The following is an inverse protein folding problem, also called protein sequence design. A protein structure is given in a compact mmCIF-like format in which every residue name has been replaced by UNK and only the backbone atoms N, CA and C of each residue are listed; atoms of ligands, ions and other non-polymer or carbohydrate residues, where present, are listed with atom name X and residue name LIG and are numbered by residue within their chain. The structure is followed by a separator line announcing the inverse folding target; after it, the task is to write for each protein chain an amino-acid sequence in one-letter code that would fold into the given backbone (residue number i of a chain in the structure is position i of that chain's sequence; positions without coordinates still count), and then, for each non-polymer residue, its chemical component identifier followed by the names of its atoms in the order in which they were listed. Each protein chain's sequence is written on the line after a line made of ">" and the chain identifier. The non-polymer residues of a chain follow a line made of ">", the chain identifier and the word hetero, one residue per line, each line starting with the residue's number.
data_IF_287747758207
#
_entry.id   IF_287747758207
#
_cell.length_a   1.000
_cell.length_b   1.000
_cell.length_c   1.000
_cell.angle_alpha   90.00
_cell.angle_beta   90.00
_cell.angle_gamma   90.00
#
_symmetry.space_group_name_H-M   'P 1'
#
loop_
_entity.id
_entity.type
_entity.pdbx_description
1 polymer ?
#
# COMPACT_ATOMS: atom_id res chain seq x y z
N UNK A 1 13.19 77.45 62.76
CA UNK A 1 12.93 75.62 63.29
C UNK A 1 11.54 75.27 63.12
N UNK A 2 10.73 75.19 62.10
CA UNK A 2 9.50 74.52 62.54
C UNK A 2 9.37 73.41 62.01
N UNK A 3 8.52 72.13 62.96
CA UNK A 3 8.56 71.18 62.56
C UNK A 3 6.96 71.33 62.03
N UNK A 4 6.95 70.76 60.94
CA UNK A 4 5.52 70.25 60.53
C UNK A 4 5.08 69.13 60.98
N UNK A 5 4.10 69.26 61.73
CA UNK A 5 2.78 67.92 62.54
C UNK A 5 2.20 67.34 60.93
N UNK A 6 2.94 66.09 60.68
CA UNK A 6 2.05 65.12 59.80
C UNK A 6 0.84 64.44 60.62
N UNK A 7 0.14 64.48 60.28
CA UNK A 7 -1.45 63.96 61.04
C UNK A 7 -1.32 62.84 59.83
N UNK A 8 -1.50 61.70 60.64
CA UNK A 8 -1.91 60.33 60.02
C UNK A 8 -2.75 59.97 60.16
N UNK A 9 -3.92 60.32 59.17
CA UNK A 9 -5.01 60.02 58.87
C UNK A 9 -5.30 58.42 59.01
N UNK A 10 -6.15 57.94 59.31
CA UNK A 10 -6.09 56.82 59.30
C UNK A 10 -7.22 55.66 58.82
N UNK A 11 -7.00 54.99 57.56
CA UNK A 11 -7.95 54.40 56.67
C UNK A 11 -9.21 54.02 57.32
N UNK A 12 -10.35 54.71 56.93
CA UNK A 12 -11.65 54.28 56.92
C UNK A 12 -12.13 52.62 56.98
N UNK A 13 -13.36 52.28 57.41
CA UNK A 13 -13.32 50.78 57.32
C UNK A 13 -13.92 50.29 55.90
N UNK A 14 -14.47 51.27 55.26
CA UNK A 14 -14.82 51.10 53.70
C UNK A 14 -13.62 51.45 53.10
N UNK A 15 -12.86 52.10 53.07
CA UNK A 15 -11.60 51.96 52.81
C UNK A 15 -10.51 50.60 52.87
N UNK A 16 -10.83 50.00 54.00
CA UNK A 16 -9.92 48.94 53.88
C UNK A 16 -11.19 47.45 53.65
N UNK A 17 -12.22 47.08 53.49
CA UNK A 17 -12.45 46.92 52.80
C UNK A 17 -12.40 47.11 51.25
N UNK A 18 -12.31 47.88 50.21
CA UNK A 18 -12.15 47.92 49.25
C UNK A 18 -10.57 48.09 48.86
N UNK A 19 -9.19 47.75 50.05
CA UNK A 19 -7.87 48.00 49.39
C UNK A 19 -8.10 45.72 50.25
N UNK A 20 -8.72 45.50 50.33
CA UNK A 20 -9.01 44.10 50.73
C UNK A 20 -9.53 43.13 49.46
N UNK A 21 -10.15 44.21 48.76
CA UNK A 21 -11.18 43.41 47.50
C UNK A 21 -10.69 43.76 46.20
N UNK A 22 -10.00 44.88 46.18
CA UNK A 22 -8.62 45.05 45.32
C UNK A 22 -7.14 43.96 45.34
N UNK A 23 -6.91 43.97 46.49
CA UNK A 23 -6.19 42.47 47.27
C UNK A 23 -6.00 41.44 46.20
N UNK A 24 -7.67 41.09 46.75
CA UNK A 24 -8.08 39.53 46.11
C UNK A 24 -8.08 39.70 44.36
N UNK A 25 -8.62 40.86 43.80
CA UNK A 25 -8.50 41.11 42.50
C UNK A 25 -7.56 40.62 42.25
N UNK A 26 -6.67 41.34 42.65
CA UNK A 26 -5.40 41.48 41.88
C UNK A 26 -4.71 39.93 41.33
N UNK A 27 -4.78 39.45 43.12
CA UNK A 27 -3.96 37.43 43.23
C UNK A 27 -5.06 36.67 41.88
N UNK A 28 -6.21 36.87 42.16
CA UNK A 28 -7.15 36.46 40.69
C UNK A 28 -7.03 36.62 39.74
N UNK A 29 -6.28 37.78 39.43
CA UNK A 29 -5.99 38.18 37.97
C UNK A 29 -4.28 37.94 37.68
N UNK A 30 -3.69 37.43 38.26
CA UNK A 30 -2.59 36.67 38.72
C UNK A 30 -2.40 35.39 38.18
N UNK A 31 -3.39 34.79 38.98
CA UNK A 31 -3.62 33.71 38.46
C UNK A 31 -3.93 32.97 37.59
N UNK A 32 -4.98 33.94 36.82
CA UNK A 32 -5.94 33.69 35.91
C UNK A 32 -4.65 33.59 34.40
N UNK A 33 -3.81 34.53 34.46
CA UNK A 33 -2.65 34.69 33.62
C UNK A 33 -1.57 33.44 33.75
N UNK A 34 -1.35 33.33 34.73
CA UNK A 34 -0.43 32.30 34.95
C UNK A 34 -0.73 30.59 34.61
N UNK A 35 -2.34 30.89 34.88
CA UNK A 35 -3.27 29.69 34.06
C UNK A 35 -3.07 29.35 32.51
N UNK A 36 -3.58 30.78 32.00
CA UNK A 36 -3.12 31.09 30.61
C UNK A 36 -1.85 30.94 30.00
N UNK A 37 -0.84 31.37 30.68
CA UNK A 37 0.56 30.96 29.93
C UNK A 37 1.00 29.09 30.23
N UNK A 38 0.73 29.18 31.47
CA UNK A 38 0.79 27.15 31.62
C UNK A 38 -0.19 26.66 30.44
N UNK A 39 -1.32 27.08 30.30
CA UNK A 39 -2.02 26.18 29.12
C UNK A 39 -1.53 26.76 27.78
N UNK A 40 -0.87 27.91 27.17
CA UNK A 40 -0.12 28.34 26.19
C UNK A 40 1.52 27.38 26.02
N UNK A 41 1.65 27.62 27.02
CA UNK A 41 2.93 26.81 26.81
C UNK A 41 3.22 25.08 27.05
N UNK A 42 2.18 24.46 27.52
CA UNK A 42 1.35 22.81 27.30
C UNK A 42 1.04 23.03 26.15
N UNK A 43 0.64 23.39 25.54
CA UNK A 43 0.01 23.20 23.94
C UNK A 43 1.10 23.34 22.88
N UNK A 44 2.31 24.31 23.19
CA UNK A 44 3.78 24.58 22.08
C UNK A 44 4.09 23.48 22.82
N UNK A 45 4.69 23.02 24.11
CA UNK A 45 5.60 21.78 24.03
C UNK A 45 4.58 20.87 23.93
N UNK A 46 3.66 20.26 23.78
CA UNK A 46 2.81 19.65 23.51
C UNK A 46 2.95 19.09 22.27
N UNK A 47 2.58 20.24 21.43
CA UNK A 47 2.78 20.02 19.73
C UNK A 47 4.30 19.96 19.34
N UNK A 48 5.18 20.45 20.03
CA UNK A 48 6.56 20.31 20.11
C UNK A 48 7.06 18.87 20.50
N UNK A 49 7.04 18.15 20.62
CA UNK A 49 7.06 17.26 21.68
C UNK A 49 6.65 15.73 20.73
N UNK A 50 5.26 16.01 20.03
CA UNK A 50 4.74 15.03 19.01
C UNK A 50 5.80 15.47 17.58
N UNK A 51 5.19 16.46 16.92
CA UNK A 51 6.59 16.52 15.90
C UNK A 51 7.43 16.31 15.60
N UNK A 52 8.36 15.87 16.51
CA UNK A 52 9.65 15.41 16.20
C UNK A 52 9.91 13.92 16.31
N UNK A 53 9.11 13.23 16.92
CA UNK A 53 9.12 11.24 17.02
C UNK A 53 8.30 11.31 15.63
N UNK A 54 6.97 12.24 15.36
CA UNK A 54 6.54 11.98 13.63
C UNK A 54 7.40 12.17 12.63
N UNK A 55 8.18 13.21 12.64
CA UNK A 55 9.25 13.34 11.65
C UNK A 55 10.33 12.25 11.57
N UNK A 56 10.92 12.15 12.43
CA UNK A 56 12.01 11.21 12.95
C UNK A 56 11.79 10.03 12.06
N UNK A 57 10.18 9.46 12.69
CA UNK A 57 9.54 7.92 12.39
C UNK A 57 9.39 7.98 10.67
N UNK A 58 8.96 9.25 9.79
CA UNK A 58 8.58 9.43 8.83
C UNK A 58 10.17 9.38 8.68
N UNK A 59 11.07 9.99 8.55
CA UNK A 59 12.29 9.75 8.24
C UNK A 59 12.86 8.90 8.20
N UNK A 60 12.76 7.87 9.16
CA UNK A 60 12.88 5.97 9.22
C UNK A 60 12.48 5.55 8.19
N UNK A 61 11.23 5.84 7.73
CA UNK A 61 10.28 4.78 6.93
C UNK A 61 10.51 5.13 5.48
N UNK A 62 11.15 6.52 5.29
CA UNK A 62 11.32 6.95 4.20
C UNK A 62 12.90 6.22 3.92
N UNK A 63 13.48 6.03 4.88
CA UNK A 63 15.13 5.53 4.58
C UNK A 63 15.06 4.03 4.25
N UNK A 64 14.07 3.33 5.07
CA UNK A 64 13.78 1.99 4.75
C UNK A 64 13.49 2.05 3.30
N UNK A 65 12.15 2.93 3.32
CA UNK A 65 11.44 2.56 2.02
C UNK A 65 12.72 2.45 0.60
N UNK A 66 13.49 3.62 0.73
CA UNK A 66 14.48 3.56 -0.72
C UNK A 66 15.26 2.65 -0.27
N UNK A 67 15.88 2.40 0.87
CA UNK A 67 16.64 0.87 1.14
C UNK A 67 16.21 -0.22 0.30
N UNK A 68 14.82 -0.79 0.79
CA UNK A 68 14.08 -2.09 -0.01
C UNK A 68 14.14 -1.50 -1.50
N UNK A 69 14.28 -0.63 -2.24
CA UNK A 69 14.48 0.02 -3.81
C UNK A 69 15.92 -0.76 -4.10
N UNK A 70 16.62 -0.75 -3.45
CA UNK A 70 18.28 -1.13 -4.32
C UNK A 70 18.26 -2.80 -3.88
N UNK A 71 17.19 -3.43 -3.70
CA UNK A 71 17.32 -4.60 -3.23
C UNK A 71 17.53 -5.30 -5.03
N UNK A 72 18.20 -6.17 -5.69
CA UNK A 72 18.11 -6.32 -7.12
C UNK A 72 17.49 -7.77 -7.01
N UNK A 73 15.89 -7.42 -7.89
CA UNK A 73 15.20 -8.38 -8.22
C UNK A 73 15.57 -8.20 -10.17
N UNK A 74 15.33 -10.01 -10.46
CA UNK A 74 16.20 -10.16 -11.97
C UNK A 74 14.09 -10.31 -12.29
N UNK A 75 14.12 -9.37 -13.36
CA UNK A 75 12.71 -8.54 -14.07
C UNK A 75 12.79 -9.31 -15.44
N UNK A 76 13.66 -10.04 -15.68
CA UNK A 76 13.88 -9.90 -17.34
C UNK A 76 12.98 -11.39 -17.83
N UNK A 77 12.66 -11.74 -19.23
CA UNK A 77 12.35 -12.87 -19.77
C UNK A 77 13.17 -13.51 -20.28
N UNK A 78 13.28 -14.66 -20.16
CA UNK A 78 14.21 -15.61 -20.42
C UNK A 78 13.63 -16.06 -21.97
N UNK A 79 14.44 -16.84 -22.90
CA UNK A 79 13.84 -17.23 -23.83
C UNK A 79 12.67 -18.22 -24.12
N UNK A 80 11.56 -17.96 -25.02
CA UNK A 80 10.48 -19.19 -25.53
C UNK A 80 11.58 -20.34 -25.32
N UNK A 81 11.10 -21.32 -24.84
CA UNK A 81 11.49 -22.75 -25.30
C UNK A 81 10.48 -23.52 -26.56
N UNK A 82 9.11 -23.63 -25.64
CA UNK A 82 8.41 -24.20 -26.45
C UNK A 82 7.01 -23.68 -26.30
N UNK A 83 5.88 -23.35 -26.89
CA UNK A 83 4.35 -23.50 -26.14
C UNK A 83 3.73 -24.66 -26.73
N UNK A 84 2.52 -24.79 -25.73
CA UNK A 84 1.82 -25.70 -25.88
C UNK A 84 1.34 -26.09 -27.30
N UNK A 85 0.43 -27.18 -28.07
CA UNK A 85 0.19 -27.63 -29.47
C UNK A 85 -1.31 -26.53 -29.74
N UNK A 86 -1.11 -25.34 -29.87
CA UNK A 86 -2.78 -24.86 -29.65
C UNK A 86 -3.42 -25.22 -31.05
N UNK A 87 -3.12 -25.98 -32.00
CA UNK A 87 -3.65 -26.69 -32.99
C UNK A 87 -4.64 -27.76 -32.84
N UNK A 88 -5.17 -27.83 -31.54
CA UNK A 88 -6.35 -28.78 -31.28
C UNK A 88 -6.99 -27.91 -30.09
N UNK A 89 -6.99 -26.74 -30.37
CA UNK A 89 -7.97 -25.52 -30.49
C UNK A 89 -8.46 -24.28 -31.35
N UNK A 90 -9.37 -23.73 -31.27
CA UNK A 90 -9.90 -22.76 -32.27
C UNK A 90 -8.60 -21.40 -32.00
N UNK A 91 -8.20 -20.84 -32.69
CA UNK A 91 -7.10 -20.04 -32.61
C UNK A 91 -7.07 -18.84 -32.20
N UNK A 92 -8.65 -18.28 -31.70
CA UNK A 92 -9.22 -17.14 -30.46
C UNK A 92 -8.63 -17.96 -29.33
N UNK A 93 -8.28 -18.88 -28.72
CA UNK A 93 -7.91 -19.57 -27.53
C UNK A 93 -6.85 -19.05 -27.23
N UNK A 94 -5.87 -19.60 -27.96
CA UNK A 94 -4.38 -18.74 -27.23
C UNK A 94 -4.02 -17.29 -27.67
N UNK A 95 -5.14 -16.60 -28.43
CA UNK A 95 -5.27 -14.52 -28.04
C UNK A 95 -5.61 -14.49 -26.72
N UNK A 96 -7.13 -15.42 -25.98
CA UNK A 96 -7.24 -15.28 -24.70
C UNK A 96 -6.54 -15.67 -23.77
N UNK A 97 -5.67 -16.78 -23.94
CA UNK A 97 -4.24 -17.40 -23.09
C UNK A 97 -3.15 -16.44 -23.10
N UNK A 98 -2.72 -15.44 -24.05
CA UNK A 98 -1.60 -14.41 -24.15
C UNK A 98 -2.16 -13.60 -23.36
N UNK A 99 -3.50 -12.68 -23.63
CA UNK A 99 -4.53 -11.60 -22.84
C UNK A 99 -4.44 -12.04 -21.31
N UNK A 100 -4.78 -12.99 -20.84
CA UNK A 100 -5.26 -13.19 -19.75
C UNK A 100 -4.16 -13.59 -18.96
N UNK A 101 -3.03 -14.89 -19.56
CA UNK A 101 -2.20 -15.88 -18.68
C UNK A 101 -0.57 -15.39 -18.77
N UNK A 102 -0.69 -14.88 -19.84
CA UNK A 102 0.77 -15.25 -19.98
C UNK A 102 1.69 -14.09 -19.44
N UNK A 103 1.16 -12.96 -19.05
CA UNK A 103 2.39 -12.20 -18.29
C UNK A 103 2.61 -12.76 -17.10
N UNK A 104 1.74 -13.31 -16.15
CA UNK A 104 2.15 -14.32 -15.57
C UNK A 104 2.78 -15.49 -15.56
N UNK A 105 2.73 -16.29 -16.17
CA UNK A 105 2.44 -17.55 -16.79
C UNK A 105 3.52 -17.71 -18.30
N UNK A 106 4.22 -16.79 -18.65
CA UNK A 106 5.09 -17.08 -19.74
C UNK A 106 5.97 -16.52 -20.04
N UNK A 107 7.51 -16.57 -20.55
CA UNK A 107 8.33 -15.74 -20.23
C UNK A 107 8.29 -14.20 -21.42
N UNK A 108 7.37 -14.41 -21.71
CA UNK A 108 6.26 -12.97 -22.22
C UNK A 108 5.94 -12.00 -21.41
N UNK A 109 6.08 -12.09 -20.38
CA UNK A 109 5.75 -10.67 -19.43
C UNK A 109 5.50 -9.59 -20.08
N UNK A 110 4.36 -8.51 -20.02
CA UNK A 110 5.00 -7.14 -20.03
C UNK A 110 4.67 -6.69 -18.58
N UNK A 111 6.29 -5.86 -18.34
CA UNK A 111 6.49 -5.41 -16.83
C UNK A 111 5.46 -4.29 -16.53
N UNK A 112 4.61 -3.86 -16.46
CA UNK A 112 3.96 -3.22 -15.82
C UNK A 112 4.63 -1.93 -15.28
N UNK A 113 4.67 -0.61 -15.29
CA UNK A 113 5.33 0.37 -15.26
C UNK A 113 5.93 0.63 -13.25
N UNK A 114 4.70 0.04 -13.00
CA UNK A 114 4.57 0.25 -11.56
C UNK A 114 5.16 -1.66 -10.86
N UNK A 115 5.53 -1.99 -11.07
CA UNK A 115 6.50 -3.74 -11.20
C UNK A 115 8.29 -3.12 -10.78
N UNK A 116 8.45 -1.75 -11.02
CA UNK A 116 9.45 -1.01 -11.23
C UNK A 116 9.84 -0.56 -9.52
N UNK A 117 8.78 -0.38 -8.43
CA UNK A 117 8.66 0.60 -7.90
C UNK A 117 8.44 -0.63 -6.30
N UNK A 118 8.99 -0.48 -5.26
CA UNK A 118 8.40 -1.48 -3.89
C UNK A 118 6.91 -0.85 -3.41
N UNK A 119 6.43 -1.55 -2.91
CA UNK A 119 6.22 -3.02 -3.05
C UNK A 119 5.60 -3.53 -3.61
N UNK A 120 5.49 -2.70 -5.14
CA UNK A 120 5.32 -3.25 -6.24
C UNK A 120 5.95 -4.51 -6.47
N UNK A 121 7.03 -3.89 -7.05
CA UNK A 121 7.89 -4.59 -7.62
C UNK A 121 8.49 -5.61 -6.74
N UNK A 122 8.44 -6.35 -5.78
CA UNK A 122 8.53 -7.59 -4.44
C UNK A 122 7.31 -8.34 -5.10
N UNK A 123 5.96 -7.82 -4.52
CA UNK A 123 5.35 -8.17 -5.05
C UNK A 123 4.66 -9.10 -6.74
N UNK A 124 4.69 -8.48 -7.62
CA UNK A 124 4.45 -9.04 -8.70
C UNK A 124 5.76 -10.02 -9.12
N UNK A 125 7.25 -9.38 -8.80
CA UNK A 125 8.24 -10.32 -9.18
C UNK A 125 7.64 -11.80 -8.26
N UNK A 126 7.09 -11.84 -7.27
CA UNK A 126 6.91 -13.12 -7.00
C UNK A 126 5.72 -13.85 -6.92
N UNK A 127 4.81 -13.47 -7.73
CA UNK A 127 3.53 -13.85 -8.36
C UNK A 127 3.79 -13.91 -9.62
N UNK A 128 4.86 -13.59 -10.63
CA UNK A 128 5.29 -14.04 -12.04
C UNK A 128 6.29 -15.23 -11.74
N UNK A 129 7.07 -15.17 -10.48
CA UNK A 129 7.90 -16.42 -10.46
C UNK A 129 7.46 -17.81 -10.04
N UNK A 130 6.49 -17.43 -9.12
CA UNK A 130 5.58 -18.82 -8.78
C UNK A 130 4.57 -18.64 -9.77
N UNK A 131 4.26 -17.62 -10.68
CA UNK A 131 2.93 -18.58 -11.44
C UNK A 131 4.04 -19.05 -12.22
N UNK A 132 5.12 -19.22 -13.16
CA UNK A 132 6.01 -19.59 -14.25
C UNK A 132 6.12 -21.24 -13.69
N UNK A 133 6.61 -20.94 -11.83
CA UNK A 133 6.97 -22.24 -11.44
C UNK A 133 5.32 -23.33 -11.52
N UNK A 134 4.42 -23.01 -11.17
CA UNK A 134 3.04 -23.79 -11.60
C UNK A 134 2.72 -23.77 -13.19
N UNK A 135 3.21 -23.09 -13.99
CA UNK A 135 2.63 -23.23 -15.07
C UNK A 135 3.48 -22.17 -16.10
N UNK A 136 4.44 -23.13 -17.25
CA UNK A 136 4.76 -21.44 -17.95
C UNK A 136 4.26 -22.17 -19.54
N UNK A 137 3.69 -20.85 -19.95
CA UNK A 137 3.60 -21.27 -21.57
C UNK A 137 4.12 -20.88 -22.28
N UNK A 138 5.70 -20.88 -22.27
CA UNK A 138 7.11 -20.85 -22.78
C UNK A 138 7.67 -21.43 -22.48
N UNK A 139 7.50 -22.55 -21.82
CA UNK A 139 8.47 -23.97 -21.52
C UNK A 139 7.18 -24.38 -21.03
N UNK A 140 6.76 -25.03 -22.16
CA UNK A 140 5.34 -25.95 -21.76
C UNK A 140 6.19 -27.52 -21.42
N UNK A 141 6.07 -27.86 -20.47
CA UNK A 141 6.38 -29.46 -19.75
C UNK A 141 4.40 -29.99 -19.35
N UNK A 142 4.74 -31.41 -19.73
CA UNK A 142 3.50 -32.00 -20.39
C UNK A 142 2.43 -31.91 -19.26
N UNK A 143 2.71 -31.44 -17.73
CA UNK A 143 2.29 -31.36 -16.50
C UNK A 143 2.44 -30.41 -15.98
N UNK A 144 1.83 -29.24 -16.15
CA UNK A 144 0.88 -28.31 -15.45
C UNK A 144 -0.02 -28.87 -14.84
N UNK A 145 -0.69 -27.92 -13.40
CA UNK A 145 -1.28 -27.81 -12.81
C UNK A 145 -2.70 -28.70 -12.89
N UNK A 146 -3.08 -29.51 -12.30
CA UNK A 146 -4.06 -30.17 -12.68
C UNK A 146 -5.26 -29.40 -13.12
N UNK A 147 -5.98 -29.88 -14.30
CA UNK A 147 -6.92 -29.52 -15.43
C UNK A 147 -7.95 -28.73 -14.59
N UNK A 148 -8.48 -29.36 -13.38
CA UNK A 148 -9.36 -28.98 -12.88
C UNK A 148 -9.33 -27.51 -12.16
N UNK A 149 -8.04 -27.60 -11.12
CA UNK A 149 -7.48 -26.60 -10.73
C UNK A 149 -7.49 -25.29 -11.19
N UNK A 150 -7.08 -25.29 -12.95
CA UNK A 150 -6.67 -24.52 -13.99
C UNK A 150 -8.28 -23.74 -13.99
N UNK A 151 -9.43 -24.68 -14.52
CA UNK A 151 -10.60 -24.16 -14.28
C UNK A 151 -11.27 -23.31 -13.40
N UNK A 152 -11.06 -23.92 -12.36
CA UNK A 152 -11.65 -22.98 -10.91
C UNK A 152 -10.65 -21.95 -10.66
N UNK A 153 -9.49 -21.97 -11.39
CA UNK A 153 -9.15 -20.16 -10.98
C UNK A 153 -9.72 -19.74 -11.78
N UNK A 154 -9.94 -19.96 -13.94
CA UNK A 154 -10.94 -19.29 -14.27
C UNK A 154 -12.21 -18.84 -14.14
N UNK A 155 -12.87 -19.96 -13.65
CA UNK A 155 -14.17 -19.60 -13.68
C UNK A 155 -14.70 -18.68 -12.61
N UNK A 156 -13.74 -19.19 -11.04
CA UNK A 156 -13.75 -18.39 -9.91
C UNK A 156 -13.13 -16.41 -10.44
N UNK A 157 -12.56 -16.49 -11.81
CA UNK A 157 -12.09 -15.04 -11.86
C UNK A 157 -10.73 -14.52 -10.90
N UNK A 158 -10.17 -15.60 -10.35
CA UNK A 158 -8.67 -15.12 -9.30
C UNK A 158 -7.53 -14.84 -10.05
N UNK A 159 -8.20 -14.81 -11.08
CA UNK A 159 -6.58 -15.08 -12.10
C UNK A 159 -7.40 -13.52 -13.38
N UNK A 160 -6.88 -12.01 -13.59
CA UNK A 160 -4.93 -11.81 -12.40
C UNK A 160 -5.45 -11.88 -11.20
N UNK A 161 -4.24 -12.01 -10.29
CA UNK A 161 -4.66 -11.18 -9.07
C UNK A 161 -4.75 -9.71 -9.25
N UNK A 162 -5.48 -9.11 -8.11
CA UNK A 162 -5.87 -7.86 -8.12
C UNK A 162 -4.94 -7.19 -8.29
N UNK A 163 -3.74 -6.83 -8.10
CA UNK A 163 -2.48 -6.02 -8.17
C UNK A 163 -2.46 -5.43 -9.72
N UNK A 164 -2.53 -6.60 -10.51
CA UNK A 164 -2.52 -6.18 -12.06
C UNK A 164 -3.31 -5.59 -13.10
N UNK A 165 -5.06 -5.91 -11.96
CA UNK A 165 -6.11 -5.14 -12.63
C UNK A 165 -6.04 -3.89 -12.07
N UNK A 166 -5.14 -3.27 -11.37
CA UNK A 166 -4.92 -1.60 -11.31
C UNK A 166 -4.52 -1.24 -12.59
N UNK A 167 -3.67 -1.87 -13.50
CA UNK A 167 -3.61 -1.03 -15.14
C UNK A 167 -4.33 -1.57 -15.86
N UNK A 168 -4.90 -2.70 -16.19
CA UNK A 168 -5.64 -3.09 -17.42
C UNK A 168 -6.76 -3.58 -17.08
N UNK A 169 -7.49 -3.02 -18.19
CA UNK A 169 -9.10 -3.77 -18.57
C UNK A 169 -9.61 -4.67 -19.12
N UNK A 170 -8.12 -4.86 -19.63
CA UNK A 170 -8.24 -5.69 -21.07
C UNK A 170 -8.34 -7.32 -20.12
N UNK A 171 -7.75 -7.35 -18.72
CA UNK A 171 -7.62 -9.02 -17.88
C UNK A 171 -8.64 -9.42 -17.29
N UNK A 172 -9.90 -9.12 -18.15
CA UNK A 172 -11.33 -9.24 -17.44
C UNK A 172 -12.02 -10.22 -18.63
N UNK A 173 -11.74 -11.14 -18.57
CA UNK A 173 -12.81 -12.48 -19.43
C UNK A 173 -14.04 -12.20 -18.97
N UNK A 174 -14.94 -12.10 -20.07
CA UNK A 174 -16.26 -11.79 -20.02
C UNK A 174 -16.70 -13.63 -19.71
N UNK A 175 -17.69 -13.82 -18.83
CA UNK A 175 -18.47 -15.57 -18.98
C UNK A 175 -18.11 -16.43 -20.05
N UNK A 176 -18.48 -15.80 -21.88
CA UNK A 176 -18.07 -16.42 -23.06
C UNK A 176 -16.77 -17.02 -23.31
N UNK A 177 -15.86 -15.66 -22.39
CA UNK A 177 -14.58 -16.07 -23.16
C UNK A 177 -13.80 -17.03 -21.96
N UNK A 178 -14.02 -17.05 -20.68
CA UNK A 178 -14.00 -17.65 -19.62
C UNK A 178 -14.06 -18.76 -20.51
N UNK A 179 -15.44 -19.52 -20.37
CA UNK A 179 -15.87 -21.24 -21.09
C UNK A 179 -15.29 -21.21 -22.69
N UNK A 180 -14.92 -20.17 -23.46
CA UNK A 180 -13.88 -20.69 -24.14
C UNK A 180 -12.75 -21.21 -24.08
N UNK A 181 -12.28 -20.21 -23.11
CA UNK A 181 -10.66 -20.77 -22.60
C UNK A 181 -10.71 -21.91 -22.01
N UNK A 182 -11.23 -22.05 -21.38
CA UNK A 182 -11.57 -23.41 -20.18
C UNK A 182 -11.91 -24.20 -21.09
N UNK A 183 -12.02 -24.47 -22.23
CA UNK A 183 -12.98 -25.80 -23.58
C UNK A 183 -11.08 -26.07 -24.51
N UNK A 184 -10.96 -25.09 -24.70
CA UNK A 184 -9.83 -24.60 -25.52
C UNK A 184 -8.31 -25.04 -24.58
N UNK A 185 -8.27 -24.70 -23.50
CA UNK A 185 -7.46 -25.27 -22.93
C UNK A 185 -7.06 -27.08 -22.07
N UNK A 186 -8.45 -27.50 -22.30
CA UNK A 186 -9.16 -28.76 -22.03
C UNK A 186 -8.44 -30.00 -23.38
N UNK A 187 -8.79 -28.74 -24.14
CA UNK A 187 -8.17 -29.85 -25.98
C UNK A 187 -7.11 -30.22 -26.21
N UNK A 188 -5.88 -28.68 -25.79
CA UNK A 188 -4.77 -28.24 -25.92
C UNK A 188 -3.64 -29.03 -24.50
N UNK A 189 -4.32 -29.23 -23.83
CA UNK A 189 -4.00 -30.90 -22.24
C UNK A 189 -3.83 -31.83 -22.75
N UNK A 190 -5.14 -31.70 -23.41
CA UNK A 190 -5.57 -33.54 -23.72
C UNK A 190 -4.54 -34.02 -25.03
N UNK A 191 -4.06 -33.05 -26.06
CA UNK A 191 -3.46 -33.45 -26.69
C UNK A 191 -1.72 -33.70 -26.69
N UNK A 192 -1.24 -32.70 -25.06
CA UNK A 192 -0.15 -32.84 -25.07
C UNK A 192 0.02 -34.29 -24.63
N UNK A 193 -1.04 -34.85 -23.78
CA UNK A 193 -0.79 -36.07 -22.54
C UNK A 193 -0.71 -37.18 -24.09
N UNK A 194 -1.36 -37.02 -25.02
CA UNK A 194 -1.15 -37.73 -25.68
C UNK A 194 -0.01 -37.66 -27.07
N UNK A 195 0.88 -36.94 -27.01
CA UNK A 195 2.15 -36.44 -27.61
C UNK A 195 3.25 -37.23 -26.80
N UNK A 196 2.94 -37.24 -25.47
CA UNK A 196 3.85 -37.94 -24.32
C UNK A 196 4.46 -39.27 -24.40
N UNK A 197 2.91 -39.83 -24.69
CA UNK A 197 3.52 -40.95 -24.79
C UNK A 197 4.34 -41.76 -26.08
#
# INVERSE_FOLDING_TARGET
>A
MAAEHETHDQPTQDDRVAQKRAAQERIEQTRQERLRQLEQDLRHNRRREWRRPLLAAGVVIFVLWLVVQLIPLEMDNPRVVNEPDWSAAPPEVRELAVDACFDCHSHETDWPWYAQVAPMRLYIWNEVREGRAAMNFSDWEDAPASLDEIENQIDKGLMPPWTYTLGSREARLSDAEKERLIEGLRAVLAESEQNAD
#
